data_IF_411740071517
#
_entry.id   IF_411740071517
#
_cell.length_a   1.000
_cell.length_b   1.000
_cell.length_c   1.000
_cell.angle_alpha   90.00
_cell.angle_beta   90.00
_cell.angle_gamma   90.00
#
_symmetry.space_group_name_H-M   'P 1'
#
loop_
_entity.id
_entity.type
_entity.pdbx_description
1 polymer ?
#
# COMPACT_ATOMS: atom_id res chain seq x y z
N UNK A 1 -20.15 13.95 11.29
CA UNK A 1 -19.06 13.44 11.14
C UNK A 1 -18.65 12.57 11.95
N UNK A 2 -18.21 11.72 10.78
CA UNK A 2 -17.88 9.86 11.17
C UNK A 2 -16.44 9.86 11.91
N UNK A 3 -15.67 10.57 13.32
CA UNK A 3 -14.70 10.26 13.59
C UNK A 3 -14.24 8.70 13.51
N UNK A 4 -13.18 8.30 12.33
CA UNK A 4 -12.61 7.12 12.22
C UNK A 4 -11.99 6.67 13.15
N UNK A 5 -11.96 5.81 13.71
CA UNK A 5 -11.10 5.34 15.00
C UNK A 5 -9.44 5.84 14.51
N UNK A 6 -8.87 6.23 15.82
CA UNK A 6 -7.33 6.62 15.64
C UNK A 6 -6.58 5.04 14.81
N UNK A 7 -7.31 3.97 15.18
CA UNK A 7 -6.29 2.32 14.72
C UNK A 7 -7.01 2.10 13.49
N UNK A 8 -8.11 3.08 12.87
CA UNK A 8 -8.64 2.48 11.72
C UNK A 8 -7.49 3.46 10.73
N UNK A 9 -6.94 4.23 10.72
CA UNK A 9 -6.47 4.99 10.03
C UNK A 9 -4.97 4.52 9.33
N UNK A 10 -4.19 3.90 10.27
CA UNK A 10 -3.25 2.91 9.64
C UNK A 10 -3.60 2.09 8.44
N UNK A 11 -4.54 1.22 8.95
CA UNK A 11 -5.26 0.01 7.47
C UNK A 11 -5.42 0.55 6.35
N UNK A 12 -6.10 2.21 6.58
CA UNK A 12 -6.83 2.98 5.55
C UNK A 12 -5.35 3.40 4.44
N UNK A 13 -4.66 4.25 5.15
CA UNK A 13 -3.27 4.54 4.44
C UNK A 13 -2.04 3.15 3.81
N UNK A 14 -1.89 1.98 5.10
CA UNK A 14 -1.32 1.29 4.12
C UNK A 14 -1.91 0.67 2.67
N UNK A 15 -3.41 0.06 2.74
CA UNK A 15 -4.11 0.21 1.67
C UNK A 15 -4.37 0.84 0.76
N UNK A 16 -4.21 2.09 0.57
CA UNK A 16 -3.66 2.87 -0.43
C UNK A 16 -2.26 2.77 -1.01
N UNK A 17 -1.38 2.90 -0.06
CA UNK A 17 -0.07 2.98 -0.61
C UNK A 17 0.14 1.21 -1.13
N UNK A 18 0.04 0.13 -0.70
CA UNK A 18 0.25 -0.96 -1.40
C UNK A 18 -0.72 -0.72 -3.02
N UNK A 19 -1.75 -0.06 -2.80
CA UNK A 19 -2.41 0.00 -4.35
C UNK A 19 -1.47 1.06 -5.14
N UNK A 20 -1.51 2.15 -5.09
CA UNK A 20 -0.70 2.63 -5.52
C UNK A 20 1.01 2.52 -6.23
N UNK A 21 1.53 2.01 -4.95
CA UNK A 21 2.55 1.25 -5.81
C UNK A 21 2.21 0.14 -6.66
N UNK A 22 1.74 -0.54 -6.45
CA UNK A 22 1.25 -2.22 -7.30
C UNK A 22 1.36 -1.36 -8.57
N UNK A 23 0.34 -0.29 -8.74
CA UNK A 23 -0.06 0.33 -9.90
C UNK A 23 0.95 0.68 -10.69
N UNK A 24 1.64 1.80 -10.20
CA UNK A 24 3.07 2.10 -10.60
C UNK A 24 3.73 1.64 -11.02
N UNK A 25 4.21 0.61 -10.32
CA UNK A 25 5.16 -1.04 -10.46
C UNK A 25 4.40 -1.66 -11.62
N UNK A 26 3.36 -1.59 -11.46
CA UNK A 26 2.95 -2.07 -13.26
C UNK A 26 3.17 -1.84 -14.37
N UNK A 27 3.54 -0.07 -14.37
CA UNK A 27 3.76 0.20 -15.64
C UNK A 27 5.19 1.26 -15.57
N UNK A 28 5.96 1.22 -14.56
CA UNK A 28 7.40 1.52 -14.76
C UNK A 28 8.74 0.53 -14.51
N UNK A 29 7.93 -0.20 -13.84
CA UNK A 29 9.17 -1.52 -12.78
C UNK A 29 9.58 -2.48 -14.04
N UNK A 30 11.01 -3.29 -13.72
CA UNK A 30 11.52 -3.64 -14.33
C UNK A 30 10.18 -5.69 -13.54
N UNK A 31 10.11 -6.30 -14.61
CA UNK A 31 9.26 -7.53 -14.27
C UNK A 31 9.85 -8.05 -13.18
N UNK A 32 11.37 -8.04 -12.61
CA UNK A 32 11.44 -8.92 -11.40
C UNK A 32 11.08 -7.87 -10.08
N UNK A 33 11.15 -7.02 -9.86
CA UNK A 33 10.62 -6.22 -9.36
C UNK A 33 9.31 -6.01 -9.16
N UNK A 34 8.63 -6.19 -10.01
CA UNK A 34 7.37 -5.70 -10.16
C UNK A 34 6.42 -7.12 -9.53
N UNK A 35 6.74 -8.33 -9.63
CA UNK A 35 6.60 -9.37 -9.38
C UNK A 35 7.07 -9.76 -7.71
N UNK A 36 8.03 -9.47 -7.34
CA UNK A 36 8.58 -9.29 -6.22
C UNK A 36 7.54 -8.26 -4.84
N UNK A 37 7.24 -7.56 -5.74
CA UNK A 37 6.05 -6.65 -4.76
C UNK A 37 5.11 -7.08 -4.83
N UNK A 38 4.43 -7.70 -6.40
CA UNK A 38 3.05 -8.59 -5.91
C UNK A 38 3.15 -10.28 -4.97
N UNK A 39 4.21 -10.39 -4.47
CA UNK A 39 4.07 -11.40 -3.06
C UNK A 39 4.20 -11.01 -2.28
N UNK A 40 4.96 -9.76 -2.25
CA UNK A 40 4.99 -9.03 -1.07
C UNK A 40 3.40 -8.79 -0.46
N UNK A 41 3.01 -7.97 -1.50
CA UNK A 41 1.94 -8.02 -0.86
C UNK A 41 0.31 -8.12 -0.82
N UNK A 42 0.78 -9.70 -1.29
CA UNK A 42 -0.03 -11.07 -0.81
C UNK A 42 -0.32 -11.82 0.31
N UNK A 43 1.46 -11.97 0.74
CA UNK A 43 1.47 -11.91 2.07
C UNK A 43 1.12 -11.08 3.37
N UNK A 44 0.96 -9.33 2.76
CA UNK A 44 0.77 -8.58 3.36
C UNK A 44 -1.01 -8.71 3.52
N UNK A 45 -1.77 -8.90 2.52
CA UNK A 45 -3.04 -9.13 2.44
C UNK A 45 -3.48 -10.39 3.25
N UNK A 46 -2.37 -11.33 3.21
CA UNK A 46 -2.94 -12.46 4.36
C UNK A 46 -2.68 -12.25 5.59
N UNK A 47 -2.10 -11.10 6.25
CA UNK A 47 -2.04 -10.49 7.22
C UNK A 47 -0.67 -10.62 7.88
N UNK A 48 0.47 -11.00 7.21
CA UNK A 48 2.11 -10.80 7.42
C UNK A 48 2.31 -9.68 7.82
N UNK A 49 2.33 -8.84 8.47
CA UNK A 49 3.45 -7.50 9.03
C UNK A 49 4.59 -7.49 8.65
N UNK A 50 5.77 -8.94 8.93
CA UNK A 50 7.02 -8.93 8.12
C UNK A 50 7.03 -8.64 6.82
N UNK A 51 5.95 -8.95 6.29
CA UNK A 51 6.05 -8.93 4.98
C UNK A 51 5.87 -7.54 4.41
N UNK A 52 5.11 -6.76 5.19
CA UNK A 52 4.81 -5.20 4.91
C UNK A 52 6.29 -4.32 5.43
N UNK A 53 6.62 -4.58 6.43
CA UNK A 53 8.13 -3.94 6.18
C UNK A 53 9.00 -4.75 5.09
N UNK A 54 9.35 -5.45 4.80
CA UNK A 54 9.85 -6.01 3.45
C UNK A 54 9.03 -5.33 2.17
N UNK A 55 7.43 -5.43 2.09
CA UNK A 55 7.21 -4.41 1.10
C UNK A 55 7.39 -2.55 0.91
N UNK A 56 6.74 -2.39 2.60
CA UNK A 56 7.59 -0.64 2.07
C UNK A 56 8.75 -0.55 1.95
N UNK A 57 10.02 -1.54 1.64
CA UNK A 57 11.42 -1.32 2.12
C UNK A 57 11.48 -1.68 0.43
N UNK A 58 10.74 -2.51 -0.06
CA UNK A 58 10.83 -2.73 -1.76
C UNK A 58 10.48 -1.62 -2.75
N UNK A 59 9.03 -1.34 -2.50
CA UNK A 59 8.58 -0.08 -2.54
C UNK A 59 9.40 1.06 -3.00
N UNK A 60 10.24 1.47 -1.68
CA UNK A 60 11.26 2.73 -1.49
C UNK A 60 11.88 2.24 -2.58
N UNK A 61 12.70 0.97 -2.24
CA UNK A 61 13.41 1.16 -3.65
C UNK A 61 13.27 1.66 -5.44
N UNK A 62 12.09 0.75 -5.48
CA UNK A 62 10.99 1.06 -7.12
C UNK A 62 11.03 2.38 -7.10
N UNK A 63 10.60 3.05 -6.14
CA UNK A 63 10.04 4.71 -6.41
C UNK A 63 11.36 4.96 -6.52
N UNK A 64 13.04 5.18 -5.73
CA UNK A 64 13.81 5.85 -6.19
C UNK A 64 14.40 5.43 -7.29
N UNK A 65 13.88 4.48 -7.96
CA UNK A 65 14.81 4.05 -9.21
C UNK A 65 14.23 4.51 -10.64
N UNK A 66 12.80 4.89 -10.19
CA UNK A 66 12.02 4.73 -11.36
C UNK A 66 11.24 6.80 -11.20
N UNK A 67 11.53 7.16 -10.69
CA UNK A 67 11.12 9.02 -10.41
C UNK A 67 9.61 9.17 -10.50
N UNK A 68 8.88 8.42 -9.64
CA UNK A 68 7.52 8.30 -9.36
C UNK A 68 6.94 10.12 -9.50
N UNK A 69 5.54 10.20 -9.66
CA UNK A 69 5.12 11.04 -9.04
C UNK A 69 5.23 11.46 -7.62
N UNK A 70 5.07 13.08 -7.00
CA UNK A 70 6.11 13.53 -5.57
C UNK A 70 4.44 12.81 -4.99
N UNK A 71 3.25 12.53 -5.13
CA UNK A 71 2.08 12.15 -4.81
C UNK A 71 2.15 10.66 -3.87
N UNK A 72 3.00 10.32 -4.69
CA UNK A 72 3.01 9.23 -4.70
C UNK A 72 4.38 8.41 -3.41
N UNK A 73 5.32 9.87 -3.49
CA UNK A 73 6.12 9.65 -2.18
C UNK A 73 5.38 10.41 -1.02
N UNK A 74 4.69 10.88 -0.83
CA UNK A 74 3.57 11.45 0.40
C UNK A 74 3.16 10.01 0.84
N UNK A 75 2.31 8.83 -0.14
CA UNK A 75 1.64 8.22 0.12
C UNK A 75 2.56 7.40 0.90
N UNK A 76 3.39 7.33 0.19
CA UNK A 76 4.31 5.91 0.65
C UNK A 76 5.29 6.40 2.23
N UNK A 77 5.58 7.64 2.57
CA UNK A 77 5.95 8.19 3.77
C UNK A 77 5.15 8.25 5.03
N UNK A 78 3.61 8.18 4.19
CA UNK A 78 2.40 8.28 5.81
C UNK A 78 2.85 7.19 6.20
N UNK A 79 2.76 6.21 5.06
CA UNK A 79 2.36 4.41 5.20
C UNK A 79 3.62 4.06 6.18
N UNK A 80 4.74 4.55 5.93
CA UNK A 80 6.14 4.37 6.56
C UNK A 80 5.97 4.83 7.81
N UNK A 81 5.57 6.18 8.31
CA UNK A 81 4.92 6.79 9.55
C UNK A 81 4.29 6.27 10.17
N UNK A 82 3.30 5.55 10.05
CA UNK A 82 1.71 5.22 10.27
C UNK A 82 2.60 3.68 10.65
N UNK A 83 3.69 2.83 9.98
CA UNK A 83 4.42 1.95 10.81
C UNK A 83 4.73 1.80 12.19
N UNK A 84 5.88 2.78 11.84
CA UNK A 84 6.79 3.42 12.66
C UNK A 84 6.23 3.77 14.11
N UNK A 85 4.96 4.21 13.72
CA UNK A 85 3.64 5.15 15.18
C UNK A 85 3.15 3.87 15.90
N UNK A 86 2.84 2.92 14.62
CA UNK A 86 2.40 1.29 15.35
C UNK A 86 3.50 0.52 16.21
N UNK A 87 4.80 0.58 15.96
CA UNK A 87 5.45 0.01 16.96
C UNK A 87 6.27 0.71 17.78
N UNK A 88 6.30 2.14 17.87
CA UNK A 88 6.34 2.58 18.65
C UNK A 88 5.31 2.58 20.07
N UNK A 89 4.15 2.23 19.87
CA UNK A 89 3.02 2.13 20.63
C UNK A 89 2.75 1.30 21.21
N UNK A 90 3.93 0.00 20.54
CA UNK A 90 3.73 -1.35 21.31
C UNK A 90 3.01 -2.53 20.11
N UNK A 91 2.52 -2.02 19.01
CA UNK A 91 1.72 -2.96 18.10
C UNK A 91 2.65 -4.54 18.00
N UNK A 92 2.43 -5.10 17.50
CA UNK A 92 3.14 -6.52 16.93
C UNK A 92 2.57 -6.27 16.16
N UNK A 93 3.37 -6.42 14.49
CA UNK A 93 3.39 -6.70 13.35
C UNK A 93 2.86 -7.95 12.77
N UNK A 94 3.72 -9.61 14.05
CA UNK A 94 3.09 -10.14 13.87
C UNK A 94 2.60 -11.40 14.74
N UNK A 95 0.73 -11.79 13.94
CA UNK A 95 0.35 -10.96 12.97
C UNK A 95 -0.12 -9.76 13.00
N UNK A 96 -0.53 -8.75 11.95
CA UNK A 96 -1.21 -8.00 11.71
C UNK A 96 -2.56 -7.67 12.80
N UNK A 97 -2.36 -6.55 13.53
CA UNK A 97 -3.99 -6.69 14.11
C UNK A 97 -5.18 -6.84 13.34
N UNK A 98 -6.12 -7.15 13.65
CA UNK A 98 -7.00 -7.68 12.75
C UNK A 98 -7.78 -6.70 12.27
N UNK A 99 -7.73 -5.71 13.59
CA UNK A 99 -8.27 -4.21 12.58
C UNK A 99 -8.24 -3.60 11.57
N UNK A 100 -6.73 -3.43 12.03
CA UNK A 100 -5.54 -2.86 10.53
C UNK A 100 -5.79 -3.26 9.80
N UNK A 101 -5.89 -4.86 10.06
CA UNK A 101 -5.64 -5.67 8.54
C UNK A 101 -6.13 -5.66 7.49
N UNK A 102 -8.08 -6.01 8.62
CA UNK A 102 -9.46 -5.23 7.64
C UNK A 102 -9.13 -4.08 6.98
N UNK A 103 -8.76 -3.06 8.06
CA UNK A 103 -8.74 -1.88 7.24
C UNK A 103 -8.40 -1.49 5.93
N UNK A 104 -7.01 -2.29 6.00
CA UNK A 104 -5.89 -2.36 4.79
C UNK A 104 -6.81 -3.46 3.64
N UNK A 105 -6.80 -4.35 3.62
CA UNK A 105 -7.52 -5.50 2.57
C UNK A 105 -8.88 -4.14 1.74
N UNK A 106 -9.55 -4.21 2.75
CA UNK A 106 -10.91 -2.94 1.92
C UNK A 106 -10.63 -1.57 1.31
N UNK A 107 -9.19 -1.45 1.71
CA UNK A 107 -9.06 0.11 0.88
C UNK A 107 -8.34 -0.29 -0.16
N UNK A 108 -7.28 -1.41 -0.25
CA UNK A 108 -6.37 -2.00 -1.08
C UNK A 108 -7.70 -2.08 -2.42
N UNK A 109 -8.53 -3.19 -2.14
CA UNK A 109 -9.06 -3.48 -3.21
C UNK A 109 -10.25 -2.00 -3.43
N UNK A 110 -10.89 -1.38 -2.68
CA UNK A 110 -11.43 -0.14 -3.40
C UNK A 110 -11.24 0.58 -4.11
N UNK A 111 -9.29 1.06 -3.86
CA UNK A 111 -8.67 1.95 -4.36
C UNK A 111 -7.50 1.27 -5.81
N UNK A 112 -7.80 -0.23 -5.65
CA UNK A 112 -7.81 -0.88 -6.82
C UNK A 112 -8.73 -0.69 -8.04
N UNK A 113 -9.96 -0.93 -7.10
CA UNK A 113 -11.12 -1.07 -8.40
C UNK A 113 -10.95 0.38 -8.86
N UNK A 114 -11.01 1.68 -8.28
CA UNK A 114 -11.16 2.96 -8.83
C UNK A 114 -9.36 3.36 -9.56
N UNK A 115 -8.74 2.87 -9.73
CA UNK A 115 -7.46 2.86 -10.37
C UNK A 115 -8.31 1.97 -11.69
N UNK A 116 -8.60 1.10 -12.03
CA UNK A 116 -9.24 0.25 -13.29
C UNK A 116 -10.17 0.91 -13.86
N UNK A 117 -11.38 1.43 -13.29
CA UNK A 117 -11.97 2.77 -13.67
C UNK A 117 -11.86 3.41 -14.74
N UNK A 118 -10.98 4.32 -13.83
CA UNK A 118 -10.25 5.54 -14.35
C UNK A 118 -9.82 4.88 -16.13
N UNK A 119 -8.98 4.08 -15.90
CA UNK A 119 -8.21 3.61 -16.89
C UNK A 119 -8.92 3.32 -18.14
N UNK A 120 -10.32 2.55 -17.86
CA UNK A 120 -11.15 2.31 -18.96
C UNK A 120 -11.80 3.81 -19.59
N UNK A 121 -12.61 4.59 -18.91
CA UNK A 121 -13.06 5.69 -18.94
C UNK A 121 -12.04 6.68 -20.08
N UNK A 122 -10.70 6.60 -19.39
CA UNK A 122 -9.41 6.87 -20.18
C UNK A 122 -9.28 6.22 -21.68
N UNK A 123 -9.24 5.22 -21.66
CA UNK A 123 -9.18 4.37 -22.84
C UNK A 123 -10.62 4.92 -24.06
N UNK A 124 -11.66 4.88 -22.92
CA UNK A 124 -12.75 4.61 -24.32
C UNK A 124 -13.38 6.17 -24.95
N UNK A 125 -12.24 7.03 -24.32
CA UNK A 125 -12.98 8.53 -24.56
C UNK A 125 -12.22 9.48 -25.66
N UNK A 126 -11.47 8.28 -26.71
CA UNK A 126 -10.84 8.93 -27.48
C UNK A 126 -11.29 8.11 -28.92
#
# INVERSE_FOLDING_TARGET
MVTVPAMVRPGVVLGRDLAAVLHFASEHANRRDCTRLQELSRMVLSGDGTALIAFLHAARKCLAAHDPPPALWNYHDEALAAVVDLVAEGASLQPLDARIHVALVVTFHATRAAQHEHRRVSRDGV
#
